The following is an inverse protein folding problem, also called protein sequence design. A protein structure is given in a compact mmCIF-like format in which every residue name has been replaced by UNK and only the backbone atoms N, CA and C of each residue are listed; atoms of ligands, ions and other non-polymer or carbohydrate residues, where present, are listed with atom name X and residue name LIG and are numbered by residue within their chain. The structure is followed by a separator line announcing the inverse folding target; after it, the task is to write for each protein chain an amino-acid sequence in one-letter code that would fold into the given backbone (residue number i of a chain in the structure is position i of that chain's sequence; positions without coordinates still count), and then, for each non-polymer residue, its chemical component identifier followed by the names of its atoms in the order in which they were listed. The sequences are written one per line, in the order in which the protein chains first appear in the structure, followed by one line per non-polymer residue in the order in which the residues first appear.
data_IF_762663510662
#
_entry.id   IF_762663510662
#
_cell.length_a   1.000
_cell.length_b   1.000
_cell.length_c   1.000
_cell.angle_alpha   90.00
_cell.angle_beta   90.00
_cell.angle_gamma   90.00
#
_symmetry.space_group_name_H-M   'P 1'
#
loop_
_entity.id
_entity.type
_entity.pdbx_description
1 polymer ?
#
# COMPACT_ATOMS: atom_id res chain seq x y z
N UNK A 1 -5.85 0.96 37.17
CA UNK A 1 -4.85 2.44 36.62
C UNK A 1 -3.65 2.19 35.59
N UNK A 2 -2.41 1.28 36.18
CA UNK A 2 -1.39 1.44 35.38
C UNK A 2 -1.50 1.47 33.75
N UNK A 3 -2.46 0.65 33.39
CA UNK A 3 -2.76 0.44 32.20
C UNK A 3 -3.51 1.57 30.82
N UNK A 4 -3.99 2.59 31.96
CA UNK A 4 -4.54 3.62 31.05
C UNK A 4 -3.59 4.88 31.15
N UNK A 5 -2.55 4.76 31.99
CA UNK A 5 -1.71 5.57 31.87
C UNK A 5 -0.42 5.59 30.85
N UNK A 6 -0.24 4.08 30.61
CA UNK A 6 0.74 3.87 29.22
C UNK A 6 -0.36 4.45 28.09
N UNK A 7 -1.82 3.71 27.74
CA UNK A 7 -2.24 4.68 27.01
C UNK A 7 -2.12 6.01 26.58
N UNK A 8 -2.75 6.57 27.69
CA UNK A 8 -2.24 8.35 27.60
C UNK A 8 -1.24 8.88 27.28
N UNK A 9 0.21 7.95 27.26
CA UNK A 9 1.12 8.15 27.45
C UNK A 9 1.71 8.04 25.68
N UNK A 10 0.97 7.09 25.15
CA UNK A 10 1.31 6.58 23.82
C UNK A 10 0.47 7.70 23.06
N UNK A 11 -0.88 8.26 23.87
CA UNK A 11 -1.54 9.71 22.80
C UNK A 11 -0.85 11.36 22.61
N UNK A 12 -0.03 10.91 24.01
CA UNK A 12 0.24 12.17 24.51
C UNK A 12 1.80 12.69 23.82
N UNK A 13 2.76 11.20 23.39
CA UNK A 13 3.79 11.36 22.51
C UNK A 13 3.46 11.67 21.10
N UNK A 14 2.26 11.57 20.17
CA UNK A 14 1.77 11.68 19.19
C UNK A 14 1.01 13.55 18.79
N UNK A 15 1.45 13.66 20.55
CA UNK A 15 0.52 15.28 20.30
C UNK A 15 1.63 16.25 19.95
N UNK A 16 2.72 15.79 19.78
CA UNK A 16 3.85 17.13 19.34
C UNK A 16 3.43 17.43 18.39
N UNK A 17 3.98 18.72 17.83
CA UNK A 17 3.83 19.13 16.41
C UNK A 17 4.75 18.76 15.43
N UNK A 18 4.32 17.74 14.90
CA UNK A 18 5.23 17.08 14.14
C UNK A 18 5.86 18.36 12.83
N UNK A 19 6.57 18.30 12.94
CA UNK A 19 7.14 19.71 11.86
C UNK A 19 7.49 18.27 10.77
N UNK A 20 6.55 18.59 9.81
CA UNK A 20 6.39 17.69 8.35
C UNK A 20 7.44 17.89 7.35
N UNK A 21 9.10 17.71 7.91
CA UNK A 21 10.22 18.01 7.24
C UNK A 21 10.51 16.60 6.86
N UNK A 22 9.60 15.80 6.40
CA UNK A 22 9.76 14.52 5.62
C UNK A 22 8.84 13.91 4.84
N UNK A 23 8.21 14.87 4.19
CA UNK A 23 7.08 14.20 3.68
C UNK A 23 7.51 14.45 2.12
N UNK A 24 7.39 13.23 1.14
CA UNK A 24 7.61 13.08 -0.11
C UNK A 24 6.38 13.32 -1.14
N UNK A 25 6.05 14.00 -1.99
CA UNK A 25 5.61 14.01 -2.80
C UNK A 25 5.78 13.10 -4.34
N UNK A 26 4.90 12.42 -4.38
CA UNK A 26 5.34 11.10 -6.02
C UNK A 26 4.25 11.26 -6.79
N UNK A 27 4.26 10.85 -7.89
CA UNK A 27 3.73 10.28 -8.76
C UNK A 27 4.02 10.05 -9.96
N UNK A 28 3.02 9.56 -10.94
CA UNK A 28 2.91 8.99 -12.09
C UNK A 28 2.19 9.50 -13.11
N UNK A 29 2.54 10.21 -14.51
CA UNK A 29 1.49 10.32 -15.22
C UNK A 29 1.91 9.87 -16.24
N UNK A 30 1.19 9.31 -17.30
CA UNK A 30 1.04 8.16 -18.27
C UNK A 30 0.17 8.52 -18.86
N UNK A 31 0.40 9.29 -20.46
CA UNK A 31 -0.40 9.81 -21.34
C UNK A 31 0.16 9.43 -23.26
N UNK A 32 -0.92 8.36 -23.64
CA UNK A 32 -0.77 7.68 -24.90
C UNK A 32 -1.90 7.80 -25.79
N UNK A 33 -1.15 7.98 -26.76
CA UNK A 33 -2.06 7.91 -28.16
C UNK A 33 -2.53 6.58 -28.73
N UNK A 34 -3.61 6.35 -28.70
CA UNK A 34 -3.80 4.78 -28.42
C UNK A 34 -4.69 4.38 -30.01
N UNK A 35 -4.63 3.82 -31.24
CA UNK A 35 -5.41 3.38 -31.97
C UNK A 35 -6.32 2.17 -31.87
N UNK A 36 -7.84 1.84 -31.65
CA UNK A 36 -7.98 0.68 -31.38
C UNK A 36 -8.76 0.05 -32.55
N UNK A 37 -8.60 -0.67 -32.79
CA UNK A 37 -8.92 -1.83 -34.28
C UNK A 37 -9.55 -3.29 -33.46
N UNK A 38 -10.87 -3.16 -33.82
CA UNK A 38 -11.47 -4.44 -32.97
C UNK A 38 -12.79 -4.87 -34.63
N UNK A 39 -12.20 -6.03 -34.97
CA UNK A 39 -12.82 -6.64 -35.73
C UNK A 39 -14.55 -6.78 -36.09
N UNK A 40 -14.70 -6.21 -37.13
CA UNK A 40 -16.05 -5.34 -37.54
C UNK A 40 -16.45 -4.33 -37.13
N UNK A 41 -15.81 -3.48 -36.41
CA UNK A 41 -15.64 -2.18 -35.84
C UNK A 41 -15.20 -1.11 -36.61
N UNK A 42 -15.26 -0.02 -36.96
CA UNK A 42 -14.17 1.17 -37.26
C UNK A 42 -12.92 1.84 -36.76
N UNK A 43 -12.05 1.44 -36.94
CA UNK A 43 -10.53 1.80 -35.90
C UNK A 43 -10.72 3.32 -35.21
N UNK A 44 -10.88 3.20 -33.97
CA UNK A 44 -10.99 4.31 -33.22
C UNK A 44 -9.71 4.73 -32.79
N UNK A 45 -9.14 6.14 -32.60
CA UNK A 45 -7.97 7.14 -32.30
C UNK A 45 -8.47 7.53 -30.98
N UNK A 46 -7.62 7.47 -29.78
CA UNK A 46 -8.09 8.37 -28.72
C UNK A 46 -6.68 8.71 -28.32
N UNK A 47 -6.99 9.89 -27.00
CA UNK A 47 -5.66 9.52 -26.05
C UNK A 47 -6.15 9.01 -24.59
N UNK A 48 -5.17 7.88 -24.51
CA UNK A 48 -5.66 7.28 -22.81
C UNK A 48 -4.19 7.59 -22.07
N UNK A 49 -5.33 7.46 -20.80
CA UNK A 49 -3.99 7.30 -19.41
C UNK A 49 -4.07 6.21 -19.12
N UNK A 50 -2.87 5.81 -18.32
CA UNK A 50 -2.69 4.67 -17.90
C UNK A 50 -2.43 3.57 -18.16
N UNK A 51 -1.97 3.67 -19.75
CA UNK A 51 -1.35 2.37 -20.60
C UNK A 51 -0.32 1.74 -20.01
N UNK A 52 0.92 2.29 -19.86
CA UNK A 52 1.85 1.67 -19.18
C UNK A 52 1.69 1.64 -17.66
N UNK A 53 1.40 2.58 -16.99
CA UNK A 53 1.11 2.86 -15.83
C UNK A 53 0.57 3.60 -15.43
N UNK A 54 -0.10 2.99 -14.06
CA UNK A 54 -1.15 3.59 -13.57
C UNK A 54 -0.69 5.01 -12.70
N UNK A 55 -1.85 5.92 -13.37
CA UNK A 55 -1.18 7.26 -13.18
C UNK A 55 -1.84 7.53 -11.96
N UNK A 56 -0.83 8.24 -10.69
CA UNK A 56 -1.12 8.52 -9.93
C UNK A 56 -0.59 9.66 -8.67
N UNK A 57 -1.17 10.03 -7.94
CA UNK A 57 -0.29 11.02 -7.28
C UNK A 57 -0.57 10.83 -5.45
N UNK A 58 0.56 10.67 -4.70
CA UNK A 58 1.06 9.92 -3.27
C UNK A 58 1.70 11.45 -2.91
N UNK A 59 1.39 10.80 -1.72
CA UNK A 59 2.55 11.66 -0.04
C UNK A 59 2.66 10.73 0.25
N UNK A 60 4.13 10.82 0.55
CA UNK A 60 4.52 9.49 1.93
C UNK A 60 5.77 10.57 3.12
N UNK A 61 5.50 9.98 4.18
CA UNK A 61 6.85 10.39 5.06
C UNK A 61 7.16 9.64 6.25
N UNK A 62 7.92 10.12 6.58
CA UNK A 62 8.54 9.41 7.89
C UNK A 62 9.25 9.57 8.93
N UNK A 63 8.92 9.45 9.76
CA UNK A 63 9.55 10.54 11.41
C UNK A 63 10.57 9.78 12.68
N UNK A 64 11.33 9.87 12.62
CA UNK A 64 12.16 9.35 13.08
C UNK A 64 11.94 9.32 14.55
N UNK A 65 11.25 8.45 16.21
CA UNK A 65 10.67 8.23 17.10
C UNK A 65 11.66 8.42 18.35
N UNK A 66 13.12 8.06 17.97
CA UNK A 66 14.27 7.72 18.65
C UNK A 66 14.39 6.33 19.00
N UNK A 67 15.26 6.18 19.43
CA UNK A 67 15.50 4.70 20.06
C UNK A 67 15.79 3.15 18.68
N UNK A 68 15.89 3.36 17.17
CA UNK A 68 15.39 2.90 16.84
C UNK A 68 14.21 2.39 15.83
N UNK A 69 12.78 3.51 16.16
CA UNK A 69 11.71 3.41 16.00
C UNK A 69 11.70 3.98 15.13
N UNK A 70 10.74 4.33 13.94
CA UNK A 70 10.46 4.82 13.47
C UNK A 70 8.60 5.34 12.51
N UNK A 71 7.42 5.95 12.57
CA UNK A 71 6.60 6.39 12.14
C UNK A 71 6.61 6.51 10.79
N UNK A 72 5.86 6.11 9.68
CA UNK A 72 5.78 6.12 8.65
C UNK A 72 4.19 6.70 8.13
N UNK A 73 3.74 6.99 6.94
CA UNK A 73 2.43 7.19 6.11
C UNK A 73 3.10 7.00 4.88
N UNK A 74 1.76 6.37 4.34
CA UNK A 74 1.40 6.94 2.97
C UNK A 74 0.33 7.45 2.36
N UNK A 75 -0.25 8.11 1.36
CA UNK A 75 -1.52 8.54 1.07
C UNK A 75 -1.22 8.54 -0.37
N UNK A 76 -1.81 7.88 -1.01
CA UNK A 76 -2.20 7.53 -2.51
C UNK A 76 -3.39 7.55 -3.54
N UNK A 77 -3.64 8.41 -4.61
CA UNK A 77 -4.65 8.45 -5.28
C UNK A 77 -4.95 8.08 -6.86
N UNK A 78 -5.77 7.82 -7.71
CA UNK A 78 -5.40 7.38 -8.54
C UNK A 78 -5.98 9.12 -9.67
N UNK A 79 -5.08 8.99 -10.75
CA UNK A 79 -5.75 9.88 -11.65
C UNK A 79 -5.79 9.81 -12.97
N UNK A 80 -6.44 10.64 -13.51
CA UNK A 80 -6.65 10.36 -14.86
C UNK A 80 -6.70 12.01 -15.59
N UNK A 81 -5.22 11.99 -16.11
CA UNK A 81 -5.15 13.49 -16.50
C UNK A 81 -5.87 13.62 -17.84
N UNK A 82 -5.74 12.92 -18.53
CA UNK A 82 -6.44 13.22 -19.87
C UNK A 82 -7.87 13.99 -19.57
N UNK A 83 -8.55 13.26 -18.53
CA UNK A 83 -10.21 13.56 -18.12
C UNK A 83 -10.65 14.64 -17.23
N UNK A 84 -8.85 15.02 -16.69
CA UNK A 84 -8.96 15.97 -15.42
C UNK A 84 -9.54 15.39 -14.32
N UNK A 85 -10.03 14.29 -14.19
CA UNK A 85 -10.38 13.50 -13.43
C UNK A 85 -9.86 12.61 -12.24
N UNK A 86 -10.38 13.12 -10.93
CA UNK A 86 -9.53 11.95 -9.41
C UNK A 86 -10.47 11.27 -8.50
N UNK A 87 -9.97 10.27 -8.40
CA UNK A 87 -11.12 9.24 -7.58
C UNK A 87 -11.19 9.88 -6.46
N UNK A 88 -12.09 10.08 -5.42
CA UNK A 88 -11.77 10.95 -4.22
C UNK A 88 -11.05 9.69 -3.21
N UNK A 89 -10.73 10.87 -2.17
CA UNK A 89 -10.35 9.62 -1.14
C UNK A 89 -9.01 8.86 -0.68
N UNK A 90 -8.09 8.82 -1.56
CA UNK A 90 -6.48 8.02 -1.16
C UNK A 90 -6.99 7.03 -1.67
N UNK A 91 -7.99 6.10 -2.85
CA UNK A 91 -8.57 4.94 -3.36
C UNK A 91 -7.42 3.65 -3.36
N UNK A 92 -6.13 3.95 -3.65
CA UNK A 92 -4.99 3.29 -3.77
C UNK A 92 -4.25 2.85 -3.12
N UNK A 93 -4.31 3.86 -1.43
CA UNK A 93 -3.01 3.48 -0.47
C UNK A 93 -3.87 4.62 0.94
N UNK A 94 -4.17 4.24 1.74
CA UNK A 94 -4.13 5.21 2.82
C UNK A 94 -3.91 4.82 4.47
N UNK A 95 -2.76 4.61 4.98
CA UNK A 95 -1.63 3.46 5.63
C UNK A 95 -0.84 4.43 6.42
N UNK A 96 -0.94 4.42 7.76
CA UNK A 96 0.22 4.58 8.88
C UNK A 96 0.92 3.76 9.66
N UNK A 97 2.00 3.63 10.22
CA UNK A 97 2.45 2.07 9.99
C UNK A 97 3.51 3.23 11.14
N UNK A 98 4.46 1.88 11.90
CA UNK A 98 5.98 1.87 12.97
C UNK A 98 6.69 0.70 12.75
N UNK A 99 7.50 1.31 12.71
CA UNK A 99 9.24 0.12 12.32
C UNK A 99 10.06 0.55 13.06
N UNK A 100 11.08 -0.70 13.33
CA UNK A 100 12.00 -0.94 14.05
C UNK A 100 12.90 -2.37 14.01
N UNK A 101 13.48 -2.64 15.24
CA UNK A 101 14.17 -3.87 14.90
C UNK A 101 13.10 -4.97 14.70
N UNK A 102 12.12 -4.71 15.55
CA UNK A 102 11.37 -5.82 15.38
C UNK A 102 10.26 -5.85 13.82
N UNK A 103 10.54 -5.36 12.90
CA UNK A 103 9.95 -5.06 11.26
C UNK A 103 9.17 -3.95 11.48
N UNK A 104 7.65 -4.13 10.69
CA UNK A 104 6.28 -3.31 10.71
C UNK A 104 5.31 -3.78 10.71
N UNK A 105 4.76 -2.90 11.40
CA UNK A 105 3.33 -3.16 11.75
C UNK A 105 2.59 -1.50 10.85
N UNK A 106 2.06 -2.07 10.07
CA UNK A 106 0.67 -0.73 9.17
C UNK A 106 -0.99 -1.22 9.22
N UNK A 107 -1.28 -0.13 9.42
CA UNK A 107 -3.11 0.07 9.37
C UNK A 107 -3.78 0.97 8.33
N UNK A 108 -5.02 0.57 7.99
CA UNK A 108 -5.87 1.46 6.68
C UNK A 108 -5.92 0.73 5.57
N UNK A 109 -6.14 1.19 4.34
CA UNK A 109 -6.27 0.36 3.12
C UNK A 109 -4.85 0.31 2.60
N UNK A 110 -4.61 -0.75 1.94
CA UNK A 110 -3.27 -1.06 1.33
C UNK A 110 -3.12 -2.12 0.69
N UNK A 111 -2.32 -2.85 -0.59
CA UNK A 111 -2.28 -4.72 -0.78
C UNK A 111 -1.75 -5.48 0.12
N UNK A 112 -2.63 -6.32 0.65
CA UNK A 112 -1.91 -7.15 1.48
C UNK A 112 -0.90 -8.12 0.73
N UNK A 113 -0.43 -8.26 -0.42
CA UNK A 113 0.73 -8.88 -1.12
C UNK A 113 1.93 -8.38 -0.65
N UNK A 114 2.61 -9.12 -0.75
CA UNK A 114 4.30 -9.06 -0.60
C UNK A 114 4.54 -7.74 -1.71
N UNK A 115 3.67 -8.01 -2.79
CA UNK A 115 4.62 -7.13 -3.94
C UNK A 115 4.39 -5.40 -3.71
N UNK A 116 4.11 -5.22 -2.33
CA UNK A 116 4.21 -3.90 -1.67
C UNK A 116 5.33 -3.32 -1.35
N UNK A 117 6.28 -4.48 -0.72
CA UNK A 117 7.47 -3.95 -0.01
C UNK A 117 8.37 -5.20 -0.79
N UNK A 118 8.66 -5.57 -2.01
CA UNK A 118 9.27 -6.05 -2.87
C UNK A 118 9.52 -5.07 -4.36
N UNK A 119 10.10 -4.67 -4.68
CA UNK A 119 10.76 -4.18 -5.99
C UNK A 119 9.92 -5.14 -6.63
N UNK A 120 8.74 -4.72 -7.86
CA UNK A 120 8.48 -6.04 -8.51
C UNK A 120 9.40 -6.38 -9.66
N UNK A 121 10.66 -5.38 -9.85
CA UNK A 121 11.07 -6.10 -10.88
C UNK A 121 12.51 -7.10 -10.37
N UNK A 122 11.98 -7.05 -9.24
CA UNK A 122 13.40 -8.51 -8.28
C UNK A 122 12.51 -9.51 -8.31
N UNK A 123 11.69 -9.81 -7.92
CA UNK A 123 10.42 -11.07 -7.43
C UNK A 123 10.00 -12.22 -8.34
N UNK A 124 10.78 -13.40 -8.54
CA UNK A 124 10.78 -14.20 -9.61
C UNK A 124 9.77 -15.22 -9.13
N UNK A 125 9.14 -14.97 -7.58
CA UNK A 125 8.43 -15.79 -6.40
C UNK A 125 6.92 -14.95 -5.95
N UNK A 126 6.30 -14.65 -7.19
CA UNK A 126 4.99 -13.98 -6.85
C UNK A 126 4.22 -14.79 -6.13
N UNK A 127 3.66 -14.03 -4.62
CA UNK A 127 2.82 -14.61 -3.91
C UNK A 127 2.63 -15.50 -3.57
N UNK A 128 3.07 -16.89 -2.96
CA UNK A 128 2.39 -18.00 -2.69
C UNK A 128 1.27 -17.45 -1.25
N UNK A 129 0.29 -16.94 -1.64
CA UNK A 129 -0.82 -16.45 -0.64
C UNK A 129 -1.90 -17.88 -0.48
N UNK A 130 -1.64 -18.56 0.55
CA UNK A 130 -2.98 -19.28 1.10
C UNK A 130 -4.04 -18.78 1.48
N UNK A 131 -4.67 -18.26 0.51
CA UNK A 131 -6.17 -17.82 0.93
C UNK A 131 -7.31 -18.50 0.61
N UNK A 132 -8.20 -19.04 1.67
CA UNK A 132 -9.26 -19.27 1.19
C UNK A 132 -10.07 -18.60 1.18
N UNK A 133 -10.61 -18.23 -0.28
CA UNK A 133 -11.27 -17.48 -0.75
C UNK A 133 -10.54 -16.07 -1.81
N UNK A 134 -10.30 -16.24 -3.27
CA UNK A 134 -9.40 -16.18 -4.11
C UNK A 134 -9.93 -14.78 -4.36
N UNK A 135 -9.13 -13.44 -3.48
CA UNK A 135 -8.90 -12.37 -3.88
C UNK A 135 -7.48 -11.76 -4.14
N UNK A 136 -6.78 -12.10 -4.89
CA UNK A 136 -5.02 -11.82 -5.08
C UNK A 136 -4.19 -10.48 -5.01
N UNK A 137 -5.10 -9.54 -5.78
CA UNK A 137 -4.99 -8.58 -5.99
C UNK A 137 -6.32 -7.37 -5.63
N UNK A 138 -6.05 -6.63 -4.42
CA UNK A 138 -6.87 -5.52 -4.22
C UNK A 138 -6.57 -4.71 -3.06
N UNK A 139 -6.79 -3.42 -3.35
CA UNK A 139 -6.28 -2.83 -1.64
C UNK A 139 -7.44 -3.23 -1.08
N UNK A 140 -7.24 -3.55 0.32
CA UNK A 140 -8.42 -4.09 1.16
C UNK A 140 -8.16 -2.83 2.12
N UNK A 141 -9.04 -2.38 2.26
CA UNK A 141 -9.89 -1.52 3.59
C UNK A 141 -9.14 -1.69 4.78
N UNK A 142 -9.41 -1.16 5.61
CA UNK A 142 -9.75 -1.83 6.99
C UNK A 142 -8.85 -2.56 7.90
N UNK A 143 -7.65 -2.88 7.01
CA UNK A 143 -6.53 -3.86 7.36
C UNK A 143 -5.36 -3.46 8.44
N UNK A 144 -5.14 -4.71 8.64
CA UNK A 144 -3.82 -4.76 9.97
C UNK A 144 -2.71 -5.71 8.88
N UNK A 145 -1.38 -5.68 8.91
CA UNK A 145 -0.19 -6.17 8.68
C UNK A 145 0.89 -6.02 9.34
N UNK A 146 1.52 -7.28 9.65
CA UNK A 146 2.52 -7.06 10.59
C UNK A 146 3.80 -7.84 9.37
N UNK A 147 5.19 -6.87 9.18
CA UNK A 147 6.09 -7.77 8.72
C UNK A 147 7.53 -7.72 9.18
N UNK A 148 7.64 -9.17 9.24
CA UNK A 148 9.16 -9.84 10.73
C UNK A 148 10.52 -8.66 9.24
N UNK A 149 11.23 -8.48 10.19
CA UNK A 149 13.17 -8.13 10.06
C UNK A 149 13.11 -9.22 9.18
N UNK A 150 13.85 -8.89 7.76
CA UNK A 150 14.47 -9.29 7.15
C UNK A 150 15.41 -10.85 7.46
N UNK A 151 15.07 -11.53 7.35
CA UNK A 151 16.54 -13.36 7.75
C UNK A 151 16.95 -13.93 6.60
N UNK A 152 17.83 -13.17 6.06
CA UNK A 152 18.67 -14.17 5.44
C UNK A 152 18.41 -13.79 3.91
N UNK A 153 17.96 -12.51 3.50
CA UNK A 153 17.56 -12.13 2.16
C UNK A 153 15.49 -12.44 1.97
N UNK A 154 14.83 -13.23 3.00
CA UNK A 154 13.63 -13.61 3.08
C UNK A 154 12.59 -12.48 4.27
N UNK A 155 11.69 -12.17 3.35
CA UNK A 155 10.77 -11.24 4.37
C UNK A 155 9.67 -12.11 4.15
N UNK A 156 8.91 -11.65 5.66
CA UNK A 156 7.81 -12.57 5.94
C UNK A 156 6.76 -11.83 6.50
N UNK A 157 5.39 -11.75 6.23
CA UNK A 157 3.80 -10.73 6.35
C UNK A 157 3.26 -11.50 6.15
N UNK A 158 2.30 -11.68 7.69
CA UNK A 158 0.76 -11.50 7.83
C UNK A 158 0.07 -10.55 7.98
N UNK A 159 -1.12 -10.52 7.41
CA UNK A 159 -2.20 -9.59 7.51
C UNK A 159 -3.53 -9.95 7.11
N UNK A 160 -4.50 -9.29 7.78
CA UNK A 160 -5.83 -9.44 8.57
C UNK A 160 -6.93 -8.34 7.45
N UNK A 161 -7.92 -8.03 6.91
CA UNK A 161 -8.95 -7.19 6.05
C UNK A 161 -9.83 -7.61 6.93
N UNK A 162 -10.50 -6.67 7.79
CA UNK A 162 -12.19 -6.48 8.35
C UNK A 162 -13.05 -6.27 6.69
N UNK A 163 -14.00 -7.07 7.23
CA UNK A 163 -15.24 -7.06 5.86
C UNK A 163 -16.14 -5.94 6.40
N UNK A 164 -17.18 -5.29 5.61
CA UNK A 164 -17.62 -4.45 5.55
C UNK A 164 -19.16 -4.59 6.11
N UNK A 165 -18.90 -5.64 6.95
CA UNK A 165 -20.51 -6.17 7.12
C UNK A 165 -21.92 -6.01 6.74
N UNK A 166 -21.42 -5.55 5.42
CA UNK A 166 -22.65 -5.32 4.43
C UNK A 166 -22.38 -6.21 3.27
N UNK A 167 -21.85 -7.53 3.08
CA UNK A 167 -21.70 -8.61 2.29
C UNK A 167 -20.89 -7.77 0.84
N UNK A 168 -20.32 -6.58 0.82
CA UNK A 168 -19.81 -6.47 0.03
C UNK A 168 -18.10 -6.53 -0.15
N UNK A 169 -17.57 -6.56 1.03
CA UNK A 169 -15.90 -6.84 1.64
C UNK A 169 -16.17 -8.38 2.36
N UNK A 170 -15.61 -9.35 2.42
CA UNK A 170 -15.11 -10.27 3.65
C UNK A 170 -14.07 -10.18 4.18
N UNK A 171 -14.46 -10.81 5.28
CA UNK A 171 -12.73 -11.03 6.20
C UNK A 171 -11.61 -11.71 4.96
N UNK A 172 -10.64 -11.07 5.32
CA UNK A 172 -9.54 -11.93 4.59
C UNK A 172 -8.24 -12.14 5.45
N UNK A 173 -7.58 -13.04 5.29
CA UNK A 173 -6.24 -13.11 6.03
C UNK A 173 -5.40 -13.52 4.85
N UNK A 174 -4.18 -12.98 5.05
CA UNK A 174 -2.79 -12.93 4.41
C UNK A 174 -1.63 -13.62 5.28
N UNK A 175 -0.61 -14.49 4.31
CA UNK A 175 0.34 -14.65 4.76
C UNK A 175 1.38 -15.09 3.46
N UNK A 176 2.57 -14.35 3.20
CA UNK A 176 2.87 -14.10 2.41
C UNK A 176 4.32 -14.30 2.45
N UNK A 177 5.45 -14.75 2.09
CA UNK A 177 6.96 -14.98 2.35
C UNK A 177 7.70 -14.33 0.74
N UNK A 178 8.24 -13.56 0.59
CA UNK A 178 9.40 -12.91 0.06
C UNK A 178 10.61 -13.09 -0.06
N UNK A 179 11.13 -13.00 -1.04
CA UNK A 179 12.83 -13.19 -0.74
C UNK A 179 13.53 -13.10 -2.31
N UNK A 180 14.87 -12.44 -1.99
CA UNK A 180 15.46 -12.00 -3.37
C UNK A 180 16.36 -13.38 -3.39
N UNK A 181 16.56 -14.36 -4.42
CA UNK A 181 17.38 -15.04 -5.32
C UNK A 181 18.19 -14.52 -5.95
N UNK A 182 19.45 -14.31 -5.69
CA UNK A 182 20.61 -14.12 -6.32
C UNK A 182 20.95 -12.96 -5.82
N UNK A 183 22.25 -12.83 -6.31
CA UNK A 183 22.87 -11.64 -6.15
C UNK A 183 22.19 -10.03 -7.09
#
# INVERSE_FOLDING_TARGET
MKKHLIAAGLVAAFAAPAMAQNVSVYGVIDQSIVNSDTDGAASTTALSGSVLASERLGFKGSEDLGGGLKAFFRLENSLDVGQGTNNAGFARGAEVGVSGSFGSVKVGKFDLTAAEGIDSSVSQFANVGLASGIDITSDKNDSIQYQLPAMGGFTVQIGHSLGDGNGTSYDMNSASVAGKVGP
#
